data_IF_101214079723
#
_entry.id   IF_101214079723
#
_cell.length_a   1.000
_cell.length_b   1.000
_cell.length_c   1.000
_cell.angle_alpha   90.00
_cell.angle_beta   90.00
_cell.angle_gamma   90.00
#
_symmetry.space_group_name_H-M   'P 1'
#
loop_
_entity.id
_entity.type
_entity.pdbx_description
1 polymer ?
#
# COMPACT_ATOMS: atom_id res chain seq x y z
N UNK A 1 3.10 -10.60 54.91
CA UNK A 1 4.04 -10.60 54.25
C UNK A 1 3.69 -11.75 53.31
N UNK A 2 3.23 -12.52 52.87
CA UNK A 2 2.44 -12.89 51.85
C UNK A 2 2.00 -12.08 50.55
N UNK A 3 1.14 -11.01 51.01
CA UNK A 3 0.87 -10.34 49.86
C UNK A 3 2.24 -9.37 49.38
N UNK A 4 2.96 -9.37 50.42
CA UNK A 4 4.47 -8.50 49.99
C UNK A 4 5.31 -9.32 48.71
N UNK A 5 5.18 -10.33 48.93
CA UNK A 5 6.05 -11.79 48.43
C UNK A 5 5.72 -11.49 46.63
N UNK A 6 3.86 -11.45 46.72
CA UNK A 6 3.33 -11.76 45.62
C UNK A 6 3.45 -10.20 44.41
N UNK A 7 3.13 -8.99 45.40
CA UNK A 7 3.39 -7.97 44.98
C UNK A 7 4.90 -7.88 44.19
N UNK A 8 5.93 -8.35 45.05
CA UNK A 8 7.31 -8.23 44.43
C UNK A 8 8.27 -9.58 43.35
N UNK A 9 7.17 -10.38 43.25
CA UNK A 9 6.94 -11.21 42.16
C UNK A 9 5.78 -10.45 40.87
N UNK A 10 5.34 -9.85 40.92
CA UNK A 10 4.35 -9.50 39.84
C UNK A 10 5.34 -7.70 39.05
N UNK A 11 6.18 -7.43 39.99
CA UNK A 11 7.22 -6.68 39.65
C UNK A 11 7.91 -6.69 39.09
N UNK A 12 8.65 -7.80 39.69
CA UNK A 12 9.76 -8.53 38.91
C UNK A 12 9.03 -9.35 37.76
N UNK A 13 8.33 -9.77 37.19
CA UNK A 13 7.38 -10.31 35.92
C UNK A 13 6.96 -8.98 34.80
N UNK A 14 6.47 -7.95 35.77
CA UNK A 14 7.22 -6.62 34.84
C UNK A 14 7.95 -6.17 34.22
N UNK A 15 9.03 -6.49 35.36
CA UNK A 15 10.46 -5.63 34.41
C UNK A 15 10.81 -6.70 33.72
N UNK A 16 10.18 -8.15 32.96
CA UNK A 16 10.60 -8.86 32.33
C UNK A 16 9.94 -8.87 30.50
N UNK A 17 8.95 -7.65 31.03
CA UNK A 17 8.04 -7.00 29.29
C UNK A 17 8.81 -6.24 28.96
N UNK A 18 9.78 -6.59 28.54
CA UNK A 18 11.03 -5.49 27.38
C UNK A 18 11.48 -6.52 26.52
N UNK A 19 10.58 -7.58 25.97
CA UNK A 19 10.44 -8.30 25.07
C UNK A 19 10.55 -7.18 23.70
N UNK A 20 11.77 -6.98 23.40
CA UNK A 20 11.74 -6.09 21.92
C UNK A 20 10.75 -6.66 21.17
N UNK A 21 9.67 -6.10 20.33
CA UNK A 21 9.02 -6.41 19.09
C UNK A 21 9.83 -5.86 17.77
N UNK A 22 10.40 -7.14 17.77
CA UNK A 22 11.06 -7.11 16.37
C UNK A 22 10.31 -7.90 15.21
N UNK A 23 9.68 -7.54 14.79
CA UNK A 23 9.52 -7.97 13.50
C UNK A 23 8.09 -7.52 12.93
N UNK A 24 8.36 -6.24 12.87
CA UNK A 24 7.29 -5.26 11.94
C UNK A 24 8.41 -4.27 11.07
N UNK A 25 9.52 -3.70 11.08
CA UNK A 25 10.62 -3.35 10.83
C UNK A 25 10.43 -4.18 9.22
N UNK A 26 10.55 -5.04 9.04
CA UNK A 26 10.62 -5.27 7.30
C UNK A 26 9.69 -5.35 6.35
N UNK A 27 8.42 -6.00 7.06
CA UNK A 27 7.20 -5.50 6.32
C UNK A 27 6.92 -4.24 6.09
N UNK A 28 6.73 -3.59 6.98
CA UNK A 28 6.70 -2.20 6.79
C UNK A 28 7.68 -1.33 5.74
N UNK A 29 8.66 -1.85 5.61
CA UNK A 29 10.19 -1.36 4.67
C UNK A 29 9.46 -1.90 3.13
N UNK A 30 9.34 -3.31 3.33
CA UNK A 30 8.75 -3.41 1.96
C UNK A 30 7.50 -3.08 1.50
N UNK A 31 6.66 -2.74 2.06
CA UNK A 31 5.53 -2.08 2.10
C UNK A 31 5.50 -0.50 1.42
N UNK A 32 6.60 0.02 1.99
CA UNK A 32 7.51 1.35 1.85
C UNK A 32 8.24 1.38 0.85
N UNK A 33 9.00 0.75 0.29
CA UNK A 33 9.69 0.27 -0.70
C UNK A 33 8.95 0.44 -2.22
N UNK A 34 7.67 -0.95 -2.18
CA UNK A 34 6.77 -1.31 -3.11
C UNK A 34 6.31 0.31 -3.72
N UNK A 35 5.26 0.81 -2.48
CA UNK A 35 4.76 2.41 -2.51
C UNK A 35 5.66 2.93 -2.90
N UNK A 36 6.78 3.11 -3.00
CA UNK A 36 7.62 4.60 -3.69
C UNK A 36 8.03 4.26 -4.77
N UNK A 37 8.01 2.97 -4.88
CA UNK A 37 8.57 2.35 -6.62
C UNK A 37 7.68 2.26 -7.38
N UNK A 38 6.29 2.79 -7.03
CA UNK A 38 4.98 3.20 -7.71
C UNK A 38 4.75 4.32 -7.73
N UNK A 39 4.44 5.02 -7.15
CA UNK A 39 4.83 6.68 -7.17
C UNK A 39 5.75 6.87 -7.88
N UNK A 40 7.13 7.12 -8.47
CA UNK A 40 8.16 6.93 -8.73
C UNK A 40 7.99 5.83 -10.54
N UNK A 41 7.01 4.81 -10.76
CA UNK A 41 6.88 5.04 -11.53
C UNK A 41 5.59 5.17 -12.36
N UNK A 42 4.84 5.79 -11.41
CA UNK A 42 3.54 6.53 -12.30
C UNK A 42 4.47 7.75 -12.49
N UNK A 43 5.24 8.76 -12.16
CA UNK A 43 6.10 10.08 -12.18
C UNK A 43 6.61 9.65 -13.49
N UNK A 44 7.33 8.54 -13.69
CA UNK A 44 7.85 8.54 -15.14
C UNK A 44 6.96 8.35 -15.93
N UNK A 45 5.90 7.62 -16.37
CA UNK A 45 4.47 7.73 -17.30
C UNK A 45 4.10 9.01 -16.94
N UNK A 46 4.44 10.26 -16.43
CA UNK A 46 4.00 11.35 -17.16
C UNK A 46 5.25 12.23 -17.51
N UNK A 47 6.25 12.44 -17.04
CA UNK A 47 7.42 12.08 -17.24
C UNK A 47 7.85 12.33 -19.32
N UNK A 48 7.30 10.82 -19.36
CA UNK A 48 7.23 10.32 -21.03
C UNK A 48 6.01 11.09 -21.51
N UNK A 49 4.82 11.80 -21.10
CA UNK A 49 4.33 12.34 -21.40
C UNK A 49 4.17 13.95 -22.30
N UNK A 50 5.89 14.04 -22.08
CA UNK A 50 6.23 15.63 -21.99
C UNK A 50 5.48 16.46 -20.91
N UNK A 51 4.59 16.31 -20.44
CA UNK A 51 4.47 17.77 -19.06
C UNK A 51 5.22 18.53 -17.97
N UNK A 52 5.35 19.65 -18.43
CA UNK A 52 5.74 20.16 -17.16
C UNK A 52 6.17 19.99 -15.70
N UNK A 53 7.48 20.29 -15.19
CA UNK A 53 7.30 19.70 -13.58
C UNK A 53 6.00 20.48 -12.75
N UNK A 54 5.66 21.21 -13.19
CA UNK A 54 4.60 22.18 -12.36
C UNK A 54 3.37 21.56 -12.17
N UNK A 55 2.99 20.91 -13.54
CA UNK A 55 1.52 20.07 -14.03
C UNK A 55 2.12 18.88 -13.35
N UNK A 56 2.77 17.99 -13.40
CA UNK A 56 3.06 16.52 -12.91
C UNK A 56 3.20 16.91 -10.78
N UNK A 57 3.77 17.56 -10.93
CA UNK A 57 3.78 17.89 -8.89
C UNK A 57 2.21 17.89 -8.38
N UNK A 58 1.03 18.91 -9.36
CA UNK A 58 -0.42 19.41 -8.81
C UNK A 58 -0.77 17.67 -9.35
N UNK A 59 -0.48 17.07 -10.30
CA UNK A 59 -1.35 15.81 -9.90
C UNK A 59 -1.12 14.78 -9.41
N UNK A 60 0.13 14.66 -8.56
CA UNK A 60 0.78 14.23 -7.26
C UNK A 60 0.50 14.49 -6.58
N UNK A 61 0.34 15.96 -6.00
CA UNK A 61 -0.53 16.47 -5.20
C UNK A 61 -1.71 15.81 -4.68
N UNK A 62 -2.61 15.36 -5.54
CA UNK A 62 -3.69 15.15 -5.34
C UNK A 62 -3.74 13.25 -5.10
N UNK A 63 -3.38 12.84 -5.42
CA UNK A 63 -2.08 11.50 -5.06
C UNK A 63 -2.82 11.17 -3.82
N UNK A 64 -1.72 12.71 -2.81
CA UNK A 64 -1.39 12.37 -1.49
C UNK A 64 -2.74 12.55 -0.88
N UNK A 65 -3.52 13.60 -1.21
CA UNK A 65 -5.00 13.39 -0.64
C UNK A 65 -5.96 11.99 -0.34
N UNK A 66 -5.70 11.16 -0.98
CA UNK A 66 -6.36 9.91 -0.93
C UNK A 66 -5.70 8.72 -0.12
N UNK A 67 -4.56 9.20 0.30
CA UNK A 67 -3.66 8.33 1.25
C UNK A 67 -4.34 8.61 2.44
N UNK A 68 -4.11 8.00 3.47
CA UNK A 68 -4.72 7.86 5.06
C UNK A 68 -4.02 9.29 5.95
N UNK A 69 -4.99 9.70 6.63
CA UNK A 69 -5.05 10.96 7.27
C UNK A 69 -3.21 11.11 7.75
N UNK A 70 -2.62 9.96 8.45
CA UNK A 70 -1.20 10.14 8.91
C UNK A 70 -0.28 10.39 7.76
N UNK A 71 -0.34 9.78 6.19
CA UNK A 71 0.13 9.92 5.30
C UNK A 71 0.21 10.64 4.52
N UNK A 72 -1.20 11.58 4.11
CA UNK A 72 -1.21 13.07 3.59
C UNK A 72 -0.24 13.94 3.62
N UNK A 73 0.02 14.39 4.75
CA UNK A 73 1.07 15.54 4.89
C UNK A 73 2.51 15.19 4.67
N UNK A 74 3.24 13.92 5.19
CA UNK A 74 4.76 13.30 4.74
C UNK A 74 4.42 13.35 3.22
N UNK A 75 3.56 12.70 2.42
CA UNK A 75 3.36 12.88 1.13
C UNK A 75 3.26 14.35 0.44
N UNK A 76 2.73 15.00 0.81
CA UNK A 76 2.99 16.51 0.44
C UNK A 76 4.13 16.99 0.35
N UNK A 77 4.74 17.01 1.62
CA UNK A 77 6.38 16.86 2.02
C UNK A 77 7.36 16.88 1.34
N UNK A 78 6.58 15.84 0.81
CA UNK A 78 8.12 14.29 0.22
C UNK A 78 7.83 15.12 -1.71
N UNK A 79 6.76 15.03 -2.10
CA UNK A 79 7.00 15.63 -3.52
C UNK A 79 6.74 16.81 -3.74
N UNK A 80 6.23 17.97 -3.01
CA UNK A 80 6.66 19.51 -2.78
C UNK A 80 8.43 19.70 -2.60
N UNK A 81 9.01 18.61 -1.87
CA UNK A 81 10.74 19.09 -1.88
C UNK A 81 11.28 18.01 -2.64
N UNK A 82 11.28 17.46 -3.52
CA UNK A 82 11.78 16.00 -3.80
C UNK A 82 11.37 16.20 -5.63
N UNK A 83 10.33 16.38 -6.10
CA UNK A 83 9.33 16.18 -7.49
C UNK A 83 10.50 16.61 -8.17
N UNK A 84 11.07 17.47 -8.27
CA UNK A 84 12.01 18.15 -9.52
C UNK A 84 13.35 17.49 -9.44
N UNK A 85 14.08 16.81 -8.42
CA UNK A 85 14.60 15.55 -7.60
C UNK A 85 14.43 14.35 -8.46
N UNK A 86 13.26 13.73 -8.28
CA UNK A 86 12.79 12.41 -8.75
C UNK A 86 13.04 12.92 -10.63
N UNK A 87 12.30 13.59 -11.06
CA UNK A 87 12.56 14.01 -12.50
C UNK A 87 13.27 14.23 -13.13
N UNK A 88 14.14 14.55 -11.95
CA UNK A 88 15.70 14.72 -13.03
C UNK A 88 16.31 13.07 -12.87
N UNK A 89 16.30 12.79 -11.78
CA UNK A 89 16.66 11.33 -11.63
C UNK A 89 16.36 10.62 -13.05
N UNK A 90 15.21 10.51 -13.22
CA UNK A 90 14.04 9.89 -14.47
C UNK A 90 14.63 9.91 -15.31
N UNK A 91 15.04 11.44 -15.53
CA UNK A 91 15.53 12.10 -17.11
C UNK A 91 16.83 11.24 -16.72
N UNK A 92 17.28 11.02 -16.12
CA UNK A 92 18.96 10.88 -16.08
C UNK A 92 19.14 9.01 -16.16
N UNK A 93 17.78 8.42 -16.32
CA UNK A 93 18.20 6.80 -16.62
C UNK A 93 17.75 6.29 -15.43
N UNK A 94 17.36 6.64 -14.21
CA UNK A 94 17.78 6.42 -12.87
C UNK A 94 16.31 5.59 -13.05
N UNK A 95 16.23 3.85 -12.49
CA UNK A 95 15.22 3.35 -12.11
C UNK A 95 14.53 3.76 -11.07
N UNK A 96 13.21 3.12 -10.75
CA UNK A 96 12.33 3.76 -9.57
C UNK A 96 12.84 2.98 -8.51
N UNK A 97 13.09 1.92 -8.60
CA UNK A 97 14.34 0.95 -7.34
C UNK A 97 15.76 2.19 -6.71
N UNK A 98 16.08 2.45 -7.62
CA UNK A 98 17.49 3.25 -7.55
C UNK A 98 17.25 5.07 -6.78
N UNK A 99 15.78 5.05 -7.31
CA UNK A 99 15.03 6.41 -6.34
C UNK A 99 14.79 6.38 -5.15
N UNK A 100 14.14 5.40 -5.22
CA UNK A 100 13.41 4.66 -3.67
C UNK A 100 14.23 4.20 -2.91
N UNK A 101 15.45 3.68 -3.12
CA UNK A 101 16.89 3.51 -2.41
C UNK A 101 17.47 4.96 -1.85
N UNK A 102 17.53 5.91 -2.87
CA UNK A 102 18.03 6.99 -2.34
C UNK A 102 17.33 8.12 -1.20
N UNK A 103 16.25 7.35 -1.78
CA UNK A 103 15.23 8.22 -0.60
C UNK A 103 14.95 7.52 0.86
N UNK A 104 15.61 6.51 0.91
CA UNK A 104 15.55 4.98 1.92
C UNK A 104 14.46 4.76 1.97
N UNK A 105 13.17 4.17 0.71
CA UNK A 105 12.24 4.00 1.50
C UNK A 105 12.24 2.38 1.36
N UNK A 106 13.50 2.23 0.19
CA UNK A 106 14.42 0.84 -0.15
C UNK A 106 15.34 0.44 0.70
N UNK A 107 15.45 -0.94 0.88
CA UNK A 107 16.78 -1.21 1.66
C UNK A 107 17.90 -1.50 0.66
N UNK A 108 19.36 -0.94 0.59
CA UNK A 108 20.11 -0.50 0.06
C UNK A 108 20.75 -2.67 -1.04
N UNK A 109 19.94 -3.47 -1.74
CA UNK A 109 20.12 -4.76 -2.08
C UNK A 109 21.51 -4.39 -2.69
N UNK A 110 22.23 -5.48 -2.46
CA UNK A 110 23.54 -5.65 -2.92
C UNK A 110 23.67 -6.18 -4.24
N UNK A 111 24.64 -6.30 -5.35
CA UNK A 111 24.50 -6.11 -6.78
C UNK A 111 23.78 -7.13 -7.78
N UNK A 112 23.49 -6.90 -9.10
CA UNK A 112 22.48 -7.75 -9.53
C UNK A 112 23.22 -9.00 -9.76
N UNK A 113 23.05 -10.03 -8.72
CA UNK A 113 23.36 -11.60 -9.24
C UNK A 113 21.94 -12.13 -9.47
N UNK A 114 21.25 -11.92 -10.13
CA UNK A 114 20.33 -12.59 -10.63
C UNK A 114 19.51 -11.97 -12.22
N UNK A 115 19.28 -12.97 -13.22
CA UNK A 115 19.12 -12.49 -14.02
C UNK A 115 17.33 -12.23 -13.81
N UNK A 116 16.82 -10.82 -14.45
CA UNK A 116 15.50 -10.77 -14.18
C UNK A 116 14.58 -11.96 -14.57
N UNK A 117 14.30 -12.51 -13.37
CA UNK A 117 13.20 -13.41 -13.56
C UNK A 117 12.08 -12.61 -13.10
N UNK A 118 11.66 -12.24 -14.70
CA UNK A 118 10.46 -12.22 -14.52
C UNK A 118 9.61 -12.88 -13.97
N UNK A 119 9.41 -12.97 -12.88
CA UNK A 119 8.15 -13.41 -11.89
C UNK A 119 7.06 -13.57 -12.75
N UNK A 120 7.03 -14.46 -13.47
CA UNK A 120 5.23 -14.88 -14.11
C UNK A 120 5.26 -15.74 -13.10
N UNK A 121 4.72 -14.77 -11.58
CA UNK A 121 3.66 -15.93 -10.94
C UNK A 121 2.71 -15.55 -11.79
N UNK A 122 1.85 -16.18 -12.30
CA UNK A 122 0.46 -16.36 -12.92
C UNK A 122 -0.48 -16.22 -11.99
N UNK A 123 -0.45 -14.69 -11.70
CA UNK A 123 -1.24 -14.17 -10.23
C UNK A 123 -0.79 -12.44 -10.58
N UNK A 124 -2.24 -11.71 -11.10
CA UNK A 124 -2.36 -10.32 -11.27
C UNK A 124 -1.26 -9.35 -10.64
N UNK A 125 -1.42 -8.53 -11.33
CA UNK A 125 -0.52 -7.48 -10.75
C UNK A 125 -0.22 -6.93 -9.36
N UNK A 126 0.87 -6.13 -8.63
CA UNK A 126 1.23 -6.01 -7.62
C UNK A 126 -0.05 -4.53 -7.44
N UNK A 127 -0.27 -4.19 -8.41
CA UNK A 127 -1.00 -2.98 -8.43
C UNK A 127 -2.42 -3.17 -8.51
N UNK A 128 -3.02 -3.84 -9.03
CA UNK A 128 -4.24 -5.18 -9.14
C UNK A 128 -4.25 -5.08 -7.71
N UNK A 129 -3.99 -5.41 -7.15
CA UNK A 129 -4.00 -6.22 -5.29
C UNK A 129 -4.04 -4.73 -4.62
N UNK A 130 -2.89 -3.94 -5.02
CA UNK A 130 -3.12 -2.74 -4.07
C UNK A 130 -4.06 -1.95 -4.00
N UNK A 131 -4.88 -1.28 -5.37
CA UNK A 131 -5.98 -0.61 -5.43
C UNK A 131 -6.98 -1.82 -5.05
N UNK A 132 -7.21 -2.97 -4.99
CA UNK A 132 -8.29 -3.77 -4.38
C UNK A 132 -7.80 -3.16 -2.88
N UNK A 133 -6.74 -3.43 -1.85
CA UNK A 133 -7.32 -3.57 -0.60
C UNK A 133 -7.15 -1.89 -0.35
N UNK A 134 -6.63 -0.91 -1.23
CA UNK A 134 -7.27 0.47 -0.95
C UNK A 134 -8.96 0.55 -1.02
N UNK A 135 -9.57 -0.03 -1.84
CA UNK A 135 -11.16 -0.46 -2.49
C UNK A 135 -11.57 -1.02 -0.90
N UNK A 136 -10.88 -1.77 -0.58
CA UNK A 136 -12.28 -3.26 0.31
C UNK A 136 -11.50 -2.27 1.86
N UNK A 137 -10.45 -1.67 1.97
CA UNK A 137 -10.63 -0.20 3.29
C UNK A 137 -11.57 0.61 3.28
N UNK A 138 -11.66 0.89 2.25
CA UNK A 138 -12.70 2.84 2.08
C UNK A 138 -13.90 1.95 2.35
N UNK A 139 -14.52 0.66 1.69
CA UNK A 139 -15.66 0.35 1.82
C UNK A 139 -16.38 0.41 2.86
N UNK A 140 -15.04 -0.51 4.24
CA UNK A 140 -15.06 -0.42 5.21
C UNK A 140 -15.68 0.72 6.45
N UNK A 141 -14.97 1.17 5.82
CA UNK A 141 -15.48 3.05 6.27
C UNK A 141 -16.22 3.41 5.89
N UNK A 142 -16.51 3.16 4.24
CA UNK A 142 -18.00 3.72 4.41
C UNK A 142 -19.38 2.76 4.71
N UNK A 143 -19.09 1.79 5.14
CA UNK A 143 -20.23 1.04 5.57
C UNK A 143 -20.37 1.55 7.42
N UNK A 144 -19.26 1.58 7.86
CA UNK A 144 -19.36 1.96 9.34
C UNK A 144 -19.79 3.96 9.36
N UNK A 145 -20.09 4.63 8.23
CA UNK A 145 -21.07 5.62 8.14
C UNK A 145 -21.90 5.78 7.59
N UNK A 146 -23.19 4.22 7.53
CA UNK A 146 -24.07 3.99 6.90
C UNK A 146 -24.44 4.53 5.70
N UNK A 147 -23.32 4.18 5.21
CA UNK A 147 -23.06 4.71 3.38
C UNK A 147 -24.20 3.75 3.03
N UNK A 148 -25.19 4.00 1.62
CA UNK A 148 -26.05 3.27 0.48
C UNK A 148 -24.81 2.57 -0.47
N UNK A 149 -24.87 1.27 -1.11
CA UNK A 149 -23.96 0.76 -1.74
C UNK A 149 -23.80 2.04 -3.22
N UNK A 150 -24.42 3.04 -3.54
CA UNK A 150 -24.53 3.95 -4.62
C UNK A 150 -23.77 4.83 -3.92
N UNK A 151 -23.80 5.40 -2.57
CA UNK A 151 -22.95 6.15 -2.45
C UNK A 151 -20.96 5.87 -2.26
N UNK A 152 -21.12 4.53 -1.67
CA UNK A 152 -20.10 4.01 -1.49
C UNK A 152 -18.89 3.91 -3.59
N UNK A 153 -19.98 3.31 -4.51
CA UNK A 153 -19.75 3.27 -5.62
C UNK A 153 -18.93 4.78 -5.92
N UNK A 154 -20.21 5.66 -5.88
CA UNK A 154 -19.66 6.86 -6.35
C UNK A 154 -18.37 7.97 -5.69
N UNK A 155 -18.21 7.31 -4.43
CA UNK A 155 -17.33 8.18 -3.46
C UNK A 155 -15.88 7.38 -4.31
N UNK A 156 -15.78 6.50 -4.24
CA UNK A 156 -14.68 5.16 -5.10
C UNK A 156 -14.31 5.57 -6.31
N UNK A 157 -15.38 5.93 -7.57
CA UNK A 157 -15.20 6.33 -8.90
C UNK A 157 -14.72 7.96 -8.32
N UNK A 158 -15.29 8.90 -7.84
CA UNK A 158 -14.60 10.19 -7.72
C UNK A 158 -12.91 9.62 -7.05
N UNK A 159 -12.86 8.93 -6.17
CA UNK A 159 -11.27 8.95 -5.81
C UNK A 159 -10.87 8.08 -7.14
N UNK A 160 -11.28 7.49 -7.51
CA UNK A 160 -10.51 6.59 -8.88
C UNK A 160 -10.21 7.92 -9.31
N UNK A 161 -10.82 9.06 -9.99
CA UNK A 161 -11.42 9.93 -11.12
C UNK A 161 -9.85 10.67 -10.53
N UNK A 162 -9.53 11.41 -9.46
CA UNK A 162 -8.27 12.05 -9.25
C UNK A 162 -6.88 11.29 -9.62
N UNK A 163 -7.05 9.83 -9.93
CA UNK A 163 -6.20 9.90 -10.43
C UNK A 163 -5.59 9.22 -11.76
N UNK A 164 -4.74 9.58 -12.30
CA UNK A 164 -4.43 9.75 -13.94
C UNK A 164 -4.40 8.48 -14.64
N UNK A 165 -3.90 8.31 -15.83
CA UNK A 165 -3.72 7.62 -16.58
C UNK A 165 -4.08 6.52 -16.53
N UNK A 166 -3.28 5.04 -16.72
CA UNK A 166 -3.94 4.14 -16.79
C UNK A 166 -4.00 3.22 -15.00
N UNK A 167 -3.73 4.03 -13.88
CA UNK A 167 -4.23 3.77 -12.88
C UNK A 167 -5.59 4.43 -12.88
N UNK A 168 -6.54 5.35 -12.91
CA UNK A 168 -7.52 5.70 -13.02
C UNK A 168 -8.15 4.67 -13.62
N UNK A 169 -8.46 4.41 -14.76
CA UNK A 169 -9.22 3.40 -15.61
C UNK A 169 -8.63 1.75 -14.82
N UNK A 170 -7.52 1.47 -14.40
CA UNK A 170 -7.76 0.12 -13.03
C UNK A 170 -8.70 0.59 -12.01
N UNK A 171 -8.72 1.66 -11.40
CA UNK A 171 -9.52 1.68 -10.40
C UNK A 171 -10.84 1.51 -10.51
N UNK A 172 -11.73 2.83 -11.59
CA UNK A 172 -12.82 2.06 -11.67
C UNK A 172 -13.28 0.90 -12.83
N UNK A 173 -12.43 -0.02 -13.41
CA UNK A 173 -12.65 -1.23 -13.82
C UNK A 173 -13.08 -2.24 -12.39
N UNK A 174 -12.00 -1.90 -11.39
CA UNK A 174 -12.08 -2.88 -9.85
C UNK A 174 -13.39 -2.03 -9.29
N UNK A 175 -13.56 -0.97 -9.30
CA UNK A 175 -14.72 -0.44 -8.24
C UNK A 175 -15.95 -0.90 -9.05
N UNK A 176 -16.31 -1.15 -10.12
CA UNK A 176 -17.24 -1.49 -11.30
C UNK A 176 -17.47 -2.93 -11.26
N UNK A 177 -16.46 -3.71 -11.05
CA UNK A 177 -16.95 -5.04 -11.00
C UNK A 177 -17.05 -5.87 -9.77
N UNK A 178 -16.40 -5.30 -8.47
CA UNK A 178 -15.85 -6.05 -7.35
C UNK A 178 -16.43 -5.42 -6.54
N UNK A 179 -17.00 -4.09 -6.40
CA UNK A 179 -17.68 -3.44 -5.23
C UNK A 179 -19.29 -4.23 -4.95
N UNK A 180 -19.98 -4.54 -6.11
CA UNK A 180 -21.01 -5.44 -5.39
C UNK A 180 -20.73 -6.79 -4.53
N UNK A 181 -19.70 -7.20 -4.96
CA UNK A 181 -19.43 -8.72 -4.58
C UNK A 181 -18.58 -8.16 -3.20
N UNK A 182 -17.39 -7.52 -3.07
CA UNK A 182 -17.34 -6.78 -1.60
C UNK A 182 -18.02 -6.37 -0.57
N UNK A 183 -18.84 -6.00 -0.53
CA UNK A 183 -19.80 -5.42 0.10
C UNK A 183 -20.13 -6.58 0.58
N UNK A 184 -20.87 -7.74 0.07
CA UNK A 184 -21.28 -8.95 0.52
C UNK A 184 -20.41 -10.01 1.28
N UNK A 185 -18.93 -9.62 1.03
CA UNK A 185 -18.06 -10.69 1.65
C UNK A 185 -17.31 -9.74 3.17
N UNK A 186 -17.98 -8.20 2.78
CA UNK A 186 -17.34 -8.04 4.42
C UNK A 186 -18.22 -8.61 5.20
N UNK A 187 -19.17 -9.18 5.50
CA UNK A 187 -19.83 -9.56 7.07
C UNK A 187 -19.32 -10.17 7.94
N UNK A 188 -17.99 -10.67 7.45
CA UNK A 188 -16.90 -11.85 8.41
C UNK A 188 -16.09 -10.50 8.97
N UNK A 189 -15.99 -9.74 8.44
CA UNK A 189 -14.98 -8.63 8.73
C UNK A 189 -13.04 -8.78 8.76
N UNK A 190 -12.87 -9.60 7.76
CA UNK A 190 -11.97 -9.77 7.37
C UNK A 190 -11.17 -9.13 7.29
N UNK A 191 -9.60 -9.15 7.03
CA UNK A 191 -8.73 -8.05 6.44
C UNK A 191 -8.84 -7.86 4.93
N UNK A 192 -8.34 -6.60 4.49
CA UNK A 192 -7.97 -6.39 2.56
C UNK A 192 -7.60 -7.28 2.07
N UNK A 193 -6.11 -7.62 2.72
CA UNK A 193 -5.79 -8.66 1.77
C UNK A 193 -6.22 -10.08 1.56
N UNK A 194 -7.07 -10.65 3.03
CA UNK A 194 -7.74 -11.91 2.54
C UNK A 194 -9.13 -11.89 1.48
N UNK A 195 -10.07 -10.59 1.38
CA UNK A 195 -10.63 -10.27 0.32
C UNK A 195 -10.46 -10.40 -0.77
N UNK A 196 -9.11 -9.62 -1.06
CA UNK A 196 -8.82 -9.53 -1.69
C UNK A 196 -8.07 -10.57 -3.02
N UNK A 197 -7.16 -11.51 -1.73
CA UNK A 197 -7.09 -12.82 -2.31
C UNK A 197 -8.24 -13.58 -2.59
N UNK A 198 -9.68 -13.40 -1.86
CA UNK A 198 -10.14 -14.54 -2.70
C UNK A 198 -10.80 -14.13 -4.05
N UNK A 199 -10.86 -12.82 -4.24
CA UNK A 199 -11.48 -12.34 -5.67
C UNK A 199 -10.08 -12.66 -6.37
N UNK A 200 -8.97 -12.99 -6.25
CA UNK A 200 -7.86 -13.65 -6.97
C UNK A 200 -6.98 -12.22 -7.45
N UNK A 201 -7.25 -10.95 -7.34
CA UNK A 201 -6.53 -9.90 -7.41
C UNK A 201 -5.59 -9.42 -6.67
N UNK A 202 -5.48 -10.22 -5.19
CA UNK A 202 -3.78 -10.62 -4.85
C UNK A 202 -3.67 -11.76 -4.64
N UNK A 203 -2.20 -12.14 -4.67
CA UNK A 203 -1.77 -13.53 -4.83
C UNK A 203 -1.81 -13.60 -3.06
N UNK A 204 -2.61 -14.90 -2.39
CA UNK A 204 -2.84 -15.79 -1.55
C UNK A 204 -1.65 -16.07 -1.23
N UNK A 205 -0.80 -15.36 0.28
CA UNK A 205 0.58 -15.91 0.59
C UNK A 205 -0.30 -17.45 1.05
N UNK A 206 0.38 -18.44 0.39
CA UNK A 206 0.18 -19.86 0.83
C UNK A 206 1.85 -20.16 1.92
N UNK A 207 1.31 -18.91 3.01
CA UNK A 207 1.63 -19.49 4.44
C UNK A 207 1.45 -21.04 4.45
N UNK A 208 2.26 -22.05 4.30
CA UNK A 208 1.95 -23.26 4.74
C UNK A 208 2.18 -23.56 6.25
N UNK A 209 0.83 -23.77 7.15
CA UNK A 209 0.61 -23.84 8.10
C UNK A 209 -0.76 -24.74 7.70
N UNK A 210 -1.38 -25.36 7.01
CA UNK A 210 -2.23 -26.33 7.09
C UNK A 210 -2.32 -26.96 8.16
N UNK A 211 -3.26 -26.49 9.21
CA UNK A 211 -3.26 -27.54 10.40
C UNK A 211 -4.60 -28.08 9.99
N UNK A 212 -4.55 -29.33 9.51
CA UNK A 212 -5.54 -30.57 9.55
C UNK A 212 -5.31 -30.68 10.69
N UNK A 213 -6.91 -30.31 11.44
CA UNK A 213 -7.45 -31.13 12.49
C UNK A 213 -7.77 -32.32 12.40
N UNK A 214 -7.03 -33.83 12.21
CA UNK A 214 -7.55 -35.14 11.91
C UNK A 214 -7.99 -35.40 13.55
#
# INVERSE_FOLDING_TARGET
MKYLIIVLLAILAFLSITGKVSASENFDQENNCNFCEFIVEYIEDYVKENQTEAEIKEEIEEVCLILPDSLQEPCKILISNNIGKIIHMLVNDASPRDICNFFKFCSPTPPPSQPKQQHTIKGKSTIECNVCEYIVSNVYRYITLNSTEAQIINALENDCSLLGGNLAITCQGLVNEYIPMIINLIENNEDPSTICGQIKLCAISNNSNIKIMI
#
